data_IF_870300213796
#
_entry.id   IF_870300213796
#
_cell.length_a   1.000
_cell.length_b   1.000
_cell.length_c   1.000
_cell.angle_alpha   90.00
_cell.angle_beta   90.00
_cell.angle_gamma   90.00
#
_symmetry.space_group_name_H-M   'P 1'
#
loop_
_entity.id
_entity.type
_entity.pdbx_description
1 polymer ?
#
# COMPACT_ATOMS: atom_id res chain seq x y z
N UNK A 1 8.90 -5.61 -27.68
CA UNK A 1 8.87 -4.48 -26.76
C UNK A 1 10.00 -4.74 -25.70
N UNK A 2 11.29 -4.46 -26.01
CA UNK A 2 12.31 -4.08 -25.33
C UNK A 2 11.66 -3.90 -23.89
N UNK A 3 12.10 -4.89 -23.31
CA UNK A 3 11.91 -4.41 -21.61
C UNK A 3 13.43 -3.85 -21.45
N UNK A 4 12.95 -2.43 -21.36
CA UNK A 4 14.44 -2.06 -20.18
C UNK A 4 14.27 -2.98 -18.90
N UNK A 5 16.01 -3.27 -19.14
CA UNK A 5 15.98 -3.94 -17.86
C UNK A 5 16.44 -2.17 -16.58
N UNK A 6 15.25 -2.49 -15.95
CA UNK A 6 15.73 -1.38 -14.86
C UNK A 6 16.68 -1.24 -13.93
N UNK A 7 17.37 -0.22 -14.10
CA UNK A 7 18.59 0.06 -13.57
C UNK A 7 18.67 -0.53 -12.01
N UNK A 8 19.57 -0.94 -11.30
CA UNK A 8 19.66 -0.86 -9.99
C UNK A 8 19.79 0.34 -9.48
N UNK A 9 19.14 0.31 -8.26
CA UNK A 9 19.46 1.50 -7.51
C UNK A 9 20.48 2.11 -7.21
N UNK A 10 21.70 1.46 -7.22
CA UNK A 10 22.98 1.73 -7.13
C UNK A 10 23.57 2.43 -8.52
N UNK A 11 23.03 1.77 -9.58
CA UNK A 11 23.49 2.42 -10.92
C UNK A 11 22.85 3.37 -11.26
N UNK A 12 21.66 3.63 -11.09
CA UNK A 12 20.75 4.91 -10.91
C UNK A 12 21.42 6.40 -9.91
N UNK A 13 21.73 5.85 -8.57
CA UNK A 13 22.46 6.54 -7.86
C UNK A 13 23.49 7.18 -8.17
N UNK A 14 24.44 6.56 -8.91
CA UNK A 14 25.99 6.86 -9.48
C UNK A 14 25.96 7.74 -10.58
N UNK A 15 24.92 7.41 -11.71
CA UNK A 15 24.34 8.08 -12.54
C UNK A 15 24.19 9.78 -12.31
N UNK A 16 22.92 9.66 -11.28
CA UNK A 16 22.84 11.31 -10.92
C UNK A 16 23.47 11.96 -10.19
N UNK A 17 24.24 11.13 -9.28
CA UNK A 17 25.50 12.44 -8.86
C UNK A 17 26.79 12.51 -9.72
N UNK A 18 27.08 12.01 -10.77
CA UNK A 18 27.89 12.60 -11.89
C UNK A 18 26.94 13.60 -12.64
N UNK A 19 25.86 13.39 -12.72
CA UNK A 19 25.02 14.85 -13.13
C UNK A 19 25.21 15.98 -11.97
N UNK A 20 24.53 15.74 -11.10
CA UNK A 20 24.67 16.53 -9.74
C UNK A 20 26.01 17.43 -9.47
N UNK A 21 27.45 16.31 -9.72
CA UNK A 21 28.54 16.84 -9.94
C UNK A 21 28.71 17.67 -11.27
N UNK A 22 27.93 18.20 -12.10
CA UNK A 22 28.13 19.07 -13.56
C UNK A 22 28.50 18.46 -14.58
N UNK A 23 28.94 17.18 -14.61
CA UNK A 23 29.11 16.30 -15.95
C UNK A 23 27.99 16.20 -17.07
N UNK A 24 28.34 16.53 -17.92
CA UNK A 24 27.35 16.52 -19.25
C UNK A 24 26.55 15.03 -19.46
N UNK A 25 25.94 15.21 -20.43
CA UNK A 25 25.15 13.89 -20.52
C UNK A 25 26.05 12.69 -21.17
N UNK A 26 26.64 13.44 -22.60
CA UNK A 26 27.50 12.80 -22.97
C UNK A 26 28.73 12.02 -22.41
N UNK A 27 29.32 13.03 -21.49
CA UNK A 27 30.61 12.07 -20.23
C UNK A 27 29.87 11.49 -19.73
N UNK A 28 28.77 11.32 -19.14
CA UNK A 28 28.70 10.13 -18.05
C UNK A 28 28.12 9.13 -18.88
N UNK A 29 27.39 8.80 -20.16
CA UNK A 29 27.17 8.41 -20.94
C UNK A 29 28.73 7.23 -21.64
N UNK A 30 29.24 8.35 -21.95
CA UNK A 30 30.96 7.50 -22.08
C UNK A 30 31.67 7.17 -21.31
N UNK A 31 31.52 7.69 -20.34
CA UNK A 31 32.54 6.88 -18.55
C UNK A 31 31.35 5.74 -18.24
N UNK A 32 30.00 5.52 -18.18
CA UNK A 32 29.70 4.37 -17.70
C UNK A 32 28.76 3.46 -18.74
N UNK A 33 29.24 3.34 -19.80
CA UNK A 33 28.78 2.94 -21.56
C UNK A 33 26.89 2.61 -21.50
N UNK A 34 26.56 3.86 -20.92
CA UNK A 34 25.14 3.77 -21.17
C UNK A 34 24.08 4.70 -22.46
N UNK A 35 23.18 4.61 -22.62
CA UNK A 35 22.41 5.86 -23.86
C UNK A 35 22.86 6.81 -23.45
N UNK A 36 22.66 7.71 -24.30
CA UNK A 36 22.46 9.23 -23.56
C UNK A 36 20.62 8.90 -23.34
N UNK A 37 19.99 8.75 -23.96
CA UNK A 37 18.58 8.78 -23.96
C UNK A 37 17.79 7.81 -22.43
N UNK A 38 18.89 6.96 -21.82
CA UNK A 38 18.79 6.28 -20.73
C UNK A 38 19.02 7.25 -19.30
N UNK A 39 20.28 8.06 -19.63
CA UNK A 39 21.00 8.84 -18.85
C UNK A 39 19.80 10.35 -18.54
N UNK A 40 19.62 10.81 -19.68
CA UNK A 40 18.38 11.85 -20.01
C UNK A 40 17.47 11.61 -19.16
N UNK A 41 16.79 10.33 -19.64
CA UNK A 41 15.45 9.87 -18.79
C UNK A 41 15.32 9.62 -17.01
N UNK A 42 16.48 9.35 -16.27
CA UNK A 42 17.01 8.80 -15.09
C UNK A 42 16.92 10.43 -14.33
N UNK A 43 17.88 11.13 -15.57
CA UNK A 43 17.87 12.12 -14.37
C UNK A 43 16.51 13.34 -14.64
N UNK A 44 15.82 13.23 -15.63
CA UNK A 44 14.39 13.75 -15.56
C UNK A 44 14.00 12.86 -14.43
N UNK A 45 13.65 12.08 -14.27
CA UNK A 45 12.92 11.78 -13.10
C UNK A 45 13.03 11.73 -12.19
N UNK A 46 14.64 11.59 -12.11
CA UNK A 46 14.99 12.32 -10.71
C UNK A 46 14.90 13.89 -10.32
N UNK A 47 15.19 14.56 -11.53
CA UNK A 47 14.44 16.10 -10.64
C UNK A 47 13.14 15.97 -10.66
N UNK A 48 12.46 15.67 -11.25
CA UNK A 48 11.01 15.63 -10.88
C UNK A 48 10.71 14.81 -9.46
N UNK A 49 10.86 13.90 -9.27
CA UNK A 49 10.62 13.09 -8.09
C UNK A 49 11.66 13.23 -6.68
N UNK A 50 12.86 13.57 -6.78
CA UNK A 50 14.00 13.96 -5.90
C UNK A 50 14.54 12.13 -5.64
N UNK A 51 14.18 11.47 -5.80
CA UNK A 51 14.17 10.04 -5.62
C UNK A 51 15.13 9.19 -6.45
N UNK A 52 16.34 8.97 -6.00
CA UNK A 52 17.55 7.82 -6.63
C UNK A 52 16.45 6.21 -6.62
N UNK A 53 15.97 6.01 -5.77
CA UNK A 53 15.09 4.59 -6.27
C UNK A 53 14.16 4.65 -6.97
N UNK A 54 13.86 3.47 -8.19
CA UNK A 54 13.11 2.94 -9.20
C UNK A 54 11.73 2.67 -7.98
N UNK A 55 10.95 3.69 -7.30
CA UNK A 55 9.93 2.59 -6.36
C UNK A 55 8.74 2.89 -7.40
N UNK A 56 8.39 2.41 -8.34
CA UNK A 56 7.12 1.33 -8.96
C UNK A 56 6.50 -0.04 -8.55
N UNK A 57 6.20 0.03 -7.06
CA UNK A 57 5.97 -1.30 -6.81
C UNK A 57 4.09 -0.87 -6.30
N UNK A 58 4.35 0.31 -6.34
CA UNK A 58 2.73 0.72 -6.32
C UNK A 58 1.88 0.91 -7.67
N UNK A 59 2.38 0.46 -8.63
CA UNK A 59 1.55 0.47 -9.89
C UNK A 59 0.46 -0.91 -10.02
N UNK A 60 -0.73 -0.92 -9.45
CA UNK A 60 -1.56 -1.59 -9.68
C UNK A 60 -3.02 -1.13 -9.28
N UNK A 61 -4.31 -1.66 -9.13
CA UNK A 61 -5.52 -1.81 -8.80
C UNK A 61 -5.47 -1.84 -7.25
N UNK A 62 -5.49 -0.48 -6.32
CA UNK A 62 -6.09 -0.89 -4.82
C UNK A 62 -7.17 -2.34 -4.76
N UNK A 63 -6.98 -3.44 -4.25
CA UNK A 63 -8.00 -4.27 -3.56
C UNK A 63 -8.55 -3.41 -2.88
N UNK A 64 -10.22 -3.84 -2.29
CA UNK A 64 -10.68 -3.48 -1.59
C UNK A 64 -10.83 -4.23 -1.05
N UNK A 65 -11.13 -5.88 -1.10
CA UNK A 65 -11.12 -7.25 -0.11
C UNK A 65 -10.02 -7.16 0.98
N UNK A 66 -9.64 -7.47 2.05
CA UNK A 66 -8.56 -7.94 2.67
C UNK A 66 -8.32 -9.39 1.96
N UNK A 67 -6.61 -9.97 2.27
CA UNK A 67 -6.15 -10.79 1.49
C UNK A 67 -7.50 -12.48 2.18
N UNK A 68 -7.87 -12.09 3.59
CA UNK A 68 -8.70 -12.83 4.12
C UNK A 68 -9.76 -13.45 2.99
N UNK A 69 -10.65 -12.10 2.82
CA UNK A 69 -11.77 -12.03 2.15
C UNK A 69 -11.46 -12.78 0.54
N UNK A 70 -10.78 -12.00 0.04
CA UNK A 70 -9.78 -12.65 -1.06
C UNK A 70 -9.76 -14.43 -1.21
N UNK A 71 -9.50 -14.84 0.05
CA UNK A 71 -9.13 -16.75 0.20
C UNK A 71 -10.75 -16.98 0.42
N UNK A 72 -11.41 -16.27 0.65
CA UNK A 72 -12.87 -16.61 1.26
C UNK A 72 -13.31 -17.20 -0.10
N UNK A 73 -13.53 -15.69 -0.78
CA UNK A 73 -13.89 -15.42 -1.88
C UNK A 73 -13.71 -16.63 -3.23
N UNK A 74 -12.36 -17.04 -3.21
CA UNK A 74 -11.67 -17.70 -3.75
C UNK A 74 -12.66 -19.29 -3.43
N UNK A 75 -12.38 -19.53 -2.26
CA UNK A 75 -13.25 -21.07 -2.00
C UNK A 75 -14.62 -21.06 -2.57
N UNK A 76 -15.16 -20.24 -2.25
CA UNK A 76 -16.97 -20.33 -2.56
C UNK A 76 -16.37 -20.26 -4.05
N UNK A 77 -16.06 -19.67 -5.04
CA UNK A 77 -15.85 -19.70 -6.68
C UNK A 77 -15.49 -21.14 -6.80
N UNK A 78 -14.64 -21.53 -6.10
CA UNK A 78 -13.93 -23.17 -6.52
C UNK A 78 -15.25 -24.38 -5.77
N UNK A 79 -16.39 -24.12 -5.11
CA UNK A 79 -17.22 -24.94 -4.57
C UNK A 79 -17.97 -25.33 -5.55
N UNK A 80 -18.41 -23.67 -6.14
CA UNK A 80 -19.76 -23.07 -6.93
C UNK A 80 -19.36 -22.56 -8.10
N UNK A 81 -18.61 -23.70 -8.76
CA UNK A 81 -18.73 -22.92 -10.11
C UNK A 81 -19.28 -22.28 -11.41
N UNK A 82 -20.44 -22.46 -10.72
CA UNK A 82 -22.05 -21.98 -11.82
C UNK A 82 -23.12 -20.88 -10.52
N UNK A 83 -22.40 -20.94 -10.17
CA UNK A 83 -22.67 -19.70 -8.67
C UNK A 83 -23.09 -18.30 -9.44
N UNK A 84 -24.26 -17.98 -9.58
CA UNK A 84 -24.66 -16.43 -9.53
C UNK A 84 -24.44 -15.76 -8.53
N UNK A 85 -24.06 -14.17 -8.84
CA UNK A 85 -23.77 -13.34 -8.05
C UNK A 85 -24.13 -12.90 -6.85
N UNK A 86 -25.47 -13.11 -6.84
CA UNK A 86 -26.52 -12.67 -5.72
C UNK A 86 -26.21 -14.67 -4.29
N UNK A 87 -26.19 -15.35 -5.22
CA UNK A 87 -25.55 -16.36 -4.18
C UNK A 87 -24.32 -16.38 -3.81
N UNK A 88 -23.40 -15.67 -4.66
CA UNK A 88 -22.04 -15.40 -3.97
C UNK A 88 -21.96 -14.62 -3.16
N UNK A 89 -22.78 -13.38 -3.05
CA UNK A 89 -23.13 -12.87 -1.98
C UNK A 89 -23.77 -12.71 -0.52
N UNK A 90 -24.81 -13.93 -0.83
CA UNK A 90 -25.18 -14.22 0.43
C UNK A 90 -23.90 -15.53 1.24
N UNK A 91 -23.43 -16.00 0.59
CA UNK A 91 -22.37 -17.43 0.59
C UNK A 91 -21.30 -16.56 1.51
N UNK A 92 -20.74 -15.47 0.98
CA UNK A 92 -20.15 -14.44 1.27
C UNK A 92 -20.45 -14.20 2.82
N UNK A 93 -21.84 -13.29 2.69
CA UNK A 93 -22.02 -12.74 4.22
C UNK A 93 -22.33 -13.29 5.02
N UNK A 94 -22.57 -14.56 4.52
CA UNK A 94 -23.29 -15.38 6.20
C UNK A 94 -21.89 -16.51 6.76
N UNK A 95 -20.95 -16.81 6.15
CA UNK A 95 -19.84 -17.16 6.64
C UNK A 95 -19.23 -15.89 7.38
N UNK A 96 -19.57 -14.58 7.55
CA UNK A 96 -18.95 -13.75 8.04
C UNK A 96 -19.54 -13.66 9.45
N UNK A 97 -20.27 -14.55 9.61
CA UNK A 97 -21.38 -14.61 11.21
C UNK A 97 -20.19 -15.31 12.43
N UNK A 98 -18.82 -14.29 12.46
CA UNK A 98 -18.43 -14.28 13.48
C UNK A 98 -17.69 -12.91 12.84
N UNK A 99 -17.37 -11.79 13.30
CA UNK A 99 -17.73 -11.28 14.67
C UNK A 99 -18.78 -10.09 14.72
N UNK A 100 -20.10 -10.79 15.95
CA UNK A 100 -21.04 -9.84 16.48
C UNK A 100 -21.39 -10.24 17.97
N UNK A 101 -20.20 -11.19 18.09
CA UNK A 101 -20.43 -11.56 19.71
C UNK A 101 -19.66 -10.74 20.47
N UNK A 102 -18.64 -10.49 20.02
CA UNK A 102 -16.89 -9.56 20.93
C UNK A 102 -17.53 -7.80 20.87
N UNK A 103 -18.51 -7.44 21.05
CA UNK A 103 -19.07 -6.11 21.03
C UNK A 103 -19.80 -5.88 22.43
N UNK A 104 -19.79 -7.30 23.37
CA UNK A 104 -19.96 -7.18 24.98
C UNK A 104 -18.77 -6.89 26.14
N UNK A 105 -17.71 -7.13 25.46
CA UNK A 105 -16.33 -6.90 26.78
C UNK A 105 -15.62 -5.84 25.96
N UNK A 106 -15.65 -4.65 25.20
CA UNK A 106 -15.11 -3.63 25.24
C UNK A 106 -15.84 -2.25 24.94
N UNK A 107 -16.74 -1.78 26.43
CA UNK A 107 -17.32 -0.54 26.46
C UNK A 107 -15.82 -0.23 27.89
N UNK A 108 -15.55 0.59 27.66
CA UNK A 108 -14.87 1.72 28.69
C UNK A 108 -15.43 2.01 29.87
N UNK A 109 -16.16 1.23 30.79
CA UNK A 109 -16.92 2.05 31.72
C UNK A 109 -17.29 0.59 32.89
N UNK A 110 -16.24 0.12 34.11
CA UNK A 110 -16.70 -0.44 34.95
C UNK A 110 -15.97 -0.07 35.95
N UNK A 111 -14.98 0.28 35.59
CA UNK A 111 -13.24 1.18 36.55
C UNK A 111 -14.18 2.55 37.44
N UNK A 112 -14.90 3.15 36.35
CA UNK A 112 -15.76 4.46 36.91
C UNK A 112 -16.82 4.93 37.40
N UNK A 113 -17.54 3.47 37.42
CA UNK A 113 -19.13 3.65 38.03
C UNK A 113 -19.66 3.48 39.40
N UNK A 114 -18.09 2.83 40.75
CA UNK A 114 -18.40 3.39 41.95
C UNK A 114 -17.61 4.50 42.44
N UNK A 115 -17.16 5.25 42.89
CA UNK A 115 -16.59 6.60 43.48
C UNK A 115 -17.04 8.20 42.89
N UNK A 116 -18.35 7.90 42.79
CA UNK A 116 -18.37 9.50 42.78
C UNK A 116 -19.98 9.36 42.99
N UNK A 117 -20.53 8.88 44.56
CA UNK A 117 -22.09 8.68 45.56
C UNK A 117 -21.61 9.91 46.36
N UNK A 118 -22.08 11.19 46.36
CA UNK A 118 -22.11 12.02 47.78
C UNK A 118 -22.76 13.39 47.33
N UNK A 119 -23.86 13.79 47.52
CA UNK A 119 -24.77 14.50 47.16
C UNK A 119 -24.61 15.87 47.84
N UNK A 120 -24.67 17.20 47.15
CA UNK A 120 -25.39 18.68 47.24
C UNK A 120 -25.77 18.99 48.73
N UNK A 121 -25.60 20.20 48.95
CA UNK A 121 -26.69 21.69 48.68
C UNK A 121 -25.85 22.84 49.64
N UNK A 122 -26.27 23.91 48.10
CA UNK A 122 -26.20 25.35 48.76
C UNK A 122 -27.71 25.53 49.82
N UNK A 123 -27.08 26.56 51.52
CA UNK A 123 -28.35 27.61 51.39
C UNK A 123 -27.84 28.45 51.87
N UNK A 124 -28.51 29.61 52.42
CA UNK A 124 -27.86 31.01 52.87
C UNK A 124 -26.28 30.69 53.75
#
# INVERSE_FOLDING_TARGET
MARFQDLSDFERGVRIGAREMGHSISEVAMKFVFFRTTISRVYHEYRVSGKTSYFRHRWGRKKTLKEMDQSRQTRILKRDRRATLPHIATDFNDGNLQVSACELFNGPSLIWALTAEGPLVYRC
#
